data_IF_660624900234
#
_entry.id   IF_660624900234
#
_cell.length_a   1.000
_cell.length_b   1.000
_cell.length_c   1.000
_cell.angle_alpha   90.00
_cell.angle_beta   90.00
_cell.angle_gamma   90.00
#
_symmetry.space_group_name_H-M   'P 1'
#
loop_
_entity.id
_entity.type
_entity.pdbx_description
1 polymer ?
#
# COMPACT_ATOMS: atom_id res chain seq x y z
N UNK A 1 -15.47 16.70 -34.62
CA UNK A 1 -14.54 16.88 -33.71
C UNK A 1 -14.25 15.59 -33.35
N UNK A 2 -14.71 14.29 -32.43
CA UNK A 2 -14.17 13.53 -32.10
C UNK A 2 -14.06 12.34 -33.35
N UNK A 3 -14.65 11.90 -34.48
CA UNK A 3 -13.98 11.48 -35.39
C UNK A 3 -13.08 12.08 -36.48
N UNK A 4 -12.58 13.45 -36.49
CA UNK A 4 -11.95 14.07 -37.12
C UNK A 4 -10.40 14.10 -36.46
N UNK A 5 -10.86 13.97 -34.97
CA UNK A 5 -8.96 13.77 -34.35
C UNK A 5 -9.03 12.45 -34.10
N UNK A 6 -9.71 11.36 -34.36
CA UNK A 6 -8.77 10.29 -34.30
C UNK A 6 -8.73 9.51 -35.95
N UNK A 7 -9.07 9.56 -36.63
CA UNK A 7 -9.09 9.66 -38.09
C UNK A 7 -6.79 10.22 -38.13
N UNK A 8 -7.12 11.38 -37.59
CA UNK A 8 -5.69 11.76 -37.86
C UNK A 8 -4.40 10.98 -36.86
N UNK A 9 -4.98 10.07 -35.96
CA UNK A 9 -4.68 9.42 -34.80
C UNK A 9 -4.34 8.03 -35.66
N UNK A 10 -5.26 7.44 -36.39
CA UNK A 10 -5.37 6.50 -37.07
C UNK A 10 -4.09 6.65 -38.11
N UNK A 11 -4.22 7.76 -39.03
CA UNK A 11 -3.13 8.04 -39.93
C UNK A 11 -1.53 8.54 -39.04
N UNK A 12 -1.57 8.84 -37.92
CA UNK A 12 -0.01 8.52 -36.99
C UNK A 12 0.22 7.69 -36.74
N UNK A 13 -0.93 7.10 -36.45
CA UNK A 13 -0.39 5.66 -35.32
C UNK A 13 -1.01 5.58 -33.92
N UNK A 14 -1.40 5.09 -33.38
CA UNK A 14 -1.82 4.91 -31.98
C UNK A 14 -0.68 4.63 -30.95
N UNK A 15 0.38 3.88 -31.07
CA UNK A 15 1.46 3.60 -30.73
C UNK A 15 2.52 4.35 -29.99
N UNK A 16 3.18 5.28 -31.47
CA UNK A 16 3.65 6.24 -30.59
C UNK A 16 3.51 7.35 -29.66
N UNK A 17 4.69 7.77 -29.13
CA UNK A 17 4.30 9.11 -28.55
C UNK A 17 3.83 10.36 -29.04
N UNK A 18 2.98 11.28 -28.69
CA UNK A 18 2.31 11.94 -29.54
C UNK A 18 2.79 13.57 -29.86
N UNK A 19 4.03 13.52 -30.35
CA UNK A 19 5.20 14.49 -30.87
C UNK A 19 5.39 14.64 -32.17
N UNK A 20 5.28 15.67 -32.76
CA UNK A 20 5.34 15.41 -34.03
C UNK A 20 7.10 15.91 -34.54
N UNK A 21 7.68 15.80 -34.04
CA UNK A 21 9.59 15.52 -33.54
C UNK A 21 9.69 14.37 -32.80
N UNK A 22 10.02 13.56 -33.39
CA UNK A 22 10.81 12.30 -32.37
C UNK A 22 11.55 12.97 -31.25
N UNK A 23 12.80 13.50 -31.70
CA UNK A 23 13.41 14.07 -30.73
C UNK A 23 13.13 14.67 -29.59
N UNK A 24 11.85 15.27 -29.72
CA UNK A 24 11.31 16.15 -28.25
C UNK A 24 10.70 15.09 -27.20
N UNK A 25 11.05 15.24 -26.24
CA UNK A 25 10.55 14.25 -24.79
C UNK A 25 9.11 14.73 -24.67
N UNK A 26 7.96 14.12 -24.47
CA UNK A 26 7.03 13.93 -23.93
C UNK A 26 6.94 14.57 -21.91
N UNK A 27 6.38 15.54 -21.42
CA UNK A 27 6.62 15.81 -20.33
C UNK A 27 4.80 15.22 -20.09
N UNK A 28 5.05 14.56 -18.53
CA UNK A 28 4.24 13.90 -18.38
C UNK A 28 4.13 14.07 -16.73
N UNK A 29 2.91 15.06 -16.24
CA UNK A 29 2.67 15.28 -15.00
C UNK A 29 2.27 14.25 -14.31
N UNK A 30 2.60 13.75 -12.78
CA UNK A 30 1.64 12.71 -12.49
C UNK A 30 1.76 12.93 -10.88
N UNK A 31 0.73 12.15 -10.33
CA UNK A 31 0.66 12.96 -8.92
C UNK A 31 -0.61 12.06 -8.22
N UNK A 32 -0.79 11.61 -7.07
CA UNK A 32 -1.47 10.19 -6.40
C UNK A 32 -2.37 11.10 -5.47
N UNK A 33 -3.69 10.70 -5.63
CA UNK A 33 -4.95 11.50 -4.78
C UNK A 33 -5.33 10.36 -3.60
N UNK A 34 -4.90 9.86 -2.39
CA UNK A 34 -5.04 9.03 -1.77
C UNK A 34 -6.95 8.28 -1.17
N UNK A 35 -7.60 8.33 -1.91
CA UNK A 35 -9.01 8.12 -1.95
C UNK A 35 -9.18 7.08 -0.24
N UNK A 36 -8.13 6.04 -0.20
CA UNK A 36 -8.46 5.16 1.45
C UNK A 36 -7.26 4.46 1.34
N UNK A 37 -6.98 4.33 2.76
CA UNK A 37 -5.78 3.02 3.22
C UNK A 37 -6.47 2.15 3.50
N UNK A 38 -6.57 1.15 2.65
CA UNK A 38 -7.42 -0.30 2.50
C UNK A 38 -6.35 -1.53 3.62
N UNK A 39 -5.33 -1.66 3.69
CA UNK A 39 -4.94 -2.39 4.26
C UNK A 39 -3.18 -2.70 4.79
N UNK A 40 -2.89 -2.56 5.69
CA UNK A 40 -1.10 -2.92 5.49
C UNK A 40 -0.91 -4.54 6.24
N UNK A 41 -0.46 -5.14 5.84
CA UNK A 41 -0.16 -6.79 5.64
C UNK A 41 1.43 -6.81 6.58
N UNK A 42 1.31 -6.80 7.68
CA UNK A 42 2.73 -6.70 8.64
C UNK A 42 3.56 -8.24 8.13
N UNK A 43 2.82 -9.51 7.98
CA UNK A 43 3.48 -11.15 8.22
C UNK A 43 3.63 -10.88 6.69
N UNK A 44 2.63 -10.58 5.34
CA UNK A 44 2.97 -10.49 4.03
C UNK A 44 3.91 -9.15 3.39
N UNK A 45 4.30 -8.27 4.55
CA UNK A 45 5.20 -7.21 4.21
C UNK A 45 4.44 -6.23 3.12
N UNK A 46 3.15 -5.89 2.72
CA UNK A 46 2.32 -5.46 1.73
C UNK A 46 1.42 -4.40 2.12
N UNK A 47 1.41 -3.33 1.13
CA UNK A 47 0.91 -2.06 1.94
C UNK A 47 -0.62 -1.93 0.65
N UNK A 48 -1.95 -2.04 0.88
CA UNK A 48 -2.76 -2.28 -0.05
C UNK A 48 -3.54 -0.95 0.07
N UNK A 49 -3.67 0.19 -0.95
CA UNK A 49 -4.22 1.42 -1.39
C UNK A 49 -5.34 1.51 -2.44
N UNK A 50 -6.10 2.46 -2.45
CA UNK A 50 -7.20 3.28 -2.87
C UNK A 50 -6.76 4.33 -3.25
N UNK A 51 -6.83 4.77 -4.97
CA UNK A 51 -6.06 6.43 -5.19
C UNK A 51 -6.61 6.35 -6.20
N UNK A 52 -7.08 7.74 -6.64
CA UNK A 52 -6.78 8.47 -8.22
C UNK A 52 -5.60 8.65 -8.52
N UNK A 53 -5.43 8.45 -9.57
CA UNK A 53 -3.98 8.89 -10.29
C UNK A 53 -4.39 10.17 -11.22
N UNK A 54 -3.54 10.82 -10.46
CA UNK A 54 -4.11 12.28 -11.61
C UNK A 54 -2.32 12.30 -12.62
N UNK A 55 -2.99 12.19 -14.09
CA UNK A 55 -1.98 12.22 -14.91
C UNK A 55 -2.16 13.21 -16.07
N UNK A 56 -1.43 13.71 -16.35
CA UNK A 56 -1.86 15.08 -17.21
C UNK A 56 -0.50 15.24 -18.47
N UNK A 57 -0.79 14.62 -19.56
CA UNK A 57 0.27 15.68 -20.61
C UNK A 57 -0.10 16.16 -21.74
N UNK A 58 0.67 16.85 -22.62
CA UNK A 58 0.38 17.44 -24.14
C UNK A 58 0.67 16.41 -24.83
N UNK A 59 -0.86 16.61 -26.01
CA UNK A 59 -1.20 15.42 -27.15
C UNK A 59 -0.67 16.66 -28.50
N UNK A 60 -0.02 16.38 -29.03
CA UNK A 60 0.55 17.50 -30.62
C UNK A 60 -0.94 17.03 -31.53
N UNK A 61 -1.48 15.80 -31.19
CA UNK A 61 -2.21 15.34 -32.70
C UNK A 61 -3.58 15.84 -32.40
N UNK A 62 -4.00 15.99 -30.75
CA UNK A 62 -5.52 16.11 -30.25
C UNK A 62 -5.95 17.88 -29.90
N UNK A 63 -4.95 18.26 -31.05
CA UNK A 63 -5.52 19.67 -30.91
C UNK A 63 -6.00 20.71 -32.36
N UNK A 64 -7.37 21.20 -31.73
CA UNK A 64 -8.00 21.99 -33.03
C UNK A 64 -8.15 23.74 -31.98
N UNK A 65 -8.85 24.21 -33.71
CA UNK A 65 -9.05 25.32 -33.01
C UNK A 65 -10.83 25.17 -32.99
N UNK A 66 -11.34 25.73 -31.78
CA UNK A 66 -12.98 25.85 -31.18
C UNK A 66 -13.66 26.71 -32.30
N UNK A 67 -13.25 27.72 -33.13
CA UNK A 67 -14.21 27.94 -33.95
C UNK A 67 -14.53 27.34 -35.07
N UNK A 68 -13.78 26.36 -35.42
CA UNK A 68 -13.66 25.01 -36.41
C UNK A 68 -14.68 24.60 -35.83
N UNK A 69 -15.34 24.19 -34.80
CA UNK A 69 -15.80 23.55 -33.83
C UNK A 69 -17.14 23.68 -33.52
N UNK A 70 -17.76 24.98 -33.42
CA UNK A 70 -19.16 25.39 -32.35
C UNK A 70 -18.87 25.71 -31.10
N UNK A 71 -17.44 26.20 -31.04
CA UNK A 71 -16.58 26.83 -29.59
C UNK A 71 -16.25 25.76 -29.05
N UNK A 72 -16.58 24.17 -29.10
CA UNK A 72 -16.16 23.21 -28.26
C UNK A 72 -14.62 23.90 -27.62
N UNK A 73 -14.50 23.67 -26.46
CA UNK A 73 -13.08 23.81 -25.90
C UNK A 73 -12.50 22.42 -25.39
N UNK A 74 -13.15 21.36 -25.01
CA UNK A 74 -13.04 20.08 -24.47
C UNK A 74 -13.87 18.71 -24.80
N UNK A 75 -13.47 17.64 -24.81
CA UNK A 75 -14.07 16.67 -25.62
C UNK A 75 -13.52 15.35 -24.39
N UNK A 76 -14.65 14.54 -24.55
CA UNK A 76 -14.07 13.26 -24.26
C UNK A 76 -13.90 11.60 -24.78
N UNK A 77 -12.43 11.47 -24.28
CA UNK A 77 -12.12 10.27 -25.28
C UNK A 77 -11.62 8.94 -24.53
N UNK A 78 -11.97 8.06 -25.38
CA UNK A 78 -11.58 6.36 -24.68
C UNK A 78 -10.09 6.63 -24.73
N UNK A 79 -9.91 5.60 -23.54
CA UNK A 79 -8.29 5.32 -23.35
C UNK A 79 -7.64 4.55 -24.57
N UNK A 80 -8.32 3.75 -24.50
CA UNK A 80 -8.26 2.31 -25.85
C UNK A 80 -7.77 3.13 -27.21
N UNK A 81 -8.24 4.64 -27.73
CA UNK A 81 -8.25 5.39 -29.15
C UNK A 81 -6.62 6.15 -29.64
N UNK A 82 -6.58 6.59 -28.11
CA UNK A 82 -5.45 7.71 -27.93
C UNK A 82 -4.07 6.74 -27.21
N UNK A 83 -3.35 7.72 -27.64
CA UNK A 83 -1.79 7.06 -26.82
C UNK A 83 -1.90 7.70 -25.16
N UNK A 84 -1.54 6.74 -24.37
CA UNK A 84 -1.51 7.12 -22.86
C UNK A 84 -0.05 6.64 -22.52
N UNK A 85 0.59 7.46 -21.72
CA UNK A 85 1.51 7.45 -20.84
C UNK A 85 2.07 5.73 -20.16
N UNK A 86 2.83 5.07 -20.03
CA UNK A 86 2.75 3.74 -19.82
C UNK A 86 3.28 4.16 -18.29
N UNK A 87 2.66 4.82 -17.10
CA UNK A 87 3.46 4.83 -16.10
C UNK A 87 2.73 3.71 -15.03
N UNK A 88 3.57 2.73 -14.47
CA UNK A 88 3.67 1.64 -14.43
C UNK A 88 4.46 1.85 -12.47
N UNK A 89 3.73 0.97 -11.34
CA UNK A 89 4.47 1.24 -10.22
C UNK A 89 5.18 -0.40 -10.33
N UNK A 90 6.33 0.16 -9.59
CA UNK A 90 7.77 -0.70 -10.01
C UNK A 90 8.13 -1.81 -8.77
N UNK A 91 7.39 -1.39 -7.32
CA UNK A 91 7.42 -2.43 -6.65
C UNK A 91 5.84 -2.73 -6.31
N UNK A 92 5.21 -3.19 -7.08
CA UNK A 92 4.02 -3.93 -6.83
C UNK A 92 4.23 -5.51 -6.37
N UNK A 93 2.66 -5.94 -5.66
CA UNK A 93 3.07 -7.07 -5.17
C UNK A 93 1.48 -7.99 -5.58
N UNK A 94 0.97 -6.90 -6.73
CA UNK A 94 -0.33 -7.57 -7.20
C UNK A 94 0.02 -8.84 -8.18
N UNK A 95 -1.29 -9.79 -8.06
CA UNK A 95 -1.29 -10.44 -9.03
C UNK A 95 -1.94 -10.21 -10.43
N UNK A 96 -2.71 -8.90 -10.33
CA UNK A 96 -4.09 -8.49 -10.89
C UNK A 96 -2.69 -7.74 -12.39
N UNK A 97 -3.08 -8.29 -13.45
CA UNK A 97 -2.86 -7.72 -14.61
C UNK A 97 -2.89 -5.87 -14.99
N UNK A 98 -3.95 -5.47 -14.43
CA UNK A 98 -4.48 -4.19 -14.30
C UNK A 98 -4.48 -3.73 -13.43
N UNK A 99 -4.43 -2.56 -12.77
CA UNK A 99 -4.26 -2.15 -11.55
C UNK A 99 -5.60 -0.81 -11.73
N UNK A 100 -5.57 -0.24 -12.72
CA UNK A 100 -6.53 0.81 -12.64
C UNK A 100 -7.72 0.46 -13.61
N UNK A 101 -8.78 0.87 -13.53
CA UNK A 101 -10.25 0.92 -13.87
C UNK A 101 -10.14 1.91 -15.17
N UNK A 102 -11.21 1.37 -16.27
CA UNK A 102 -11.20 1.83 -18.12
C UNK A 102 -12.13 3.27 -17.65
N UNK A 103 -11.67 4.43 -17.99
CA UNK A 103 -12.33 5.65 -17.79
C UNK A 103 -11.54 6.51 -18.77
N UNK A 104 -12.52 7.53 -19.62
CA UNK A 104 -12.48 8.05 -20.48
C UNK A 104 -11.58 9.20 -19.98
N UNK A 105 -10.39 10.13 -20.85
CA UNK A 105 -9.38 10.90 -20.62
C UNK A 105 -10.42 12.52 -20.75
N UNK A 106 -10.30 13.08 -20.15
CA UNK A 106 -10.46 14.81 -20.89
C UNK A 106 -9.56 15.33 -22.06
N UNK A 107 -9.85 15.78 -22.63
CA UNK A 107 -8.83 16.39 -23.43
C UNK A 107 -9.58 18.22 -23.87
N UNK A 108 -8.71 18.84 -23.72
CA UNK A 108 -8.79 20.51 -23.97
C UNK A 108 -8.43 20.79 -26.06
N UNK A 109 -9.12 22.00 -26.30
CA UNK A 109 -8.64 22.17 -27.59
C UNK A 109 -6.90 22.91 -27.79
N UNK A 110 -6.32 23.00 -26.29
CA UNK A 110 -4.92 22.76 -26.69
C UNK A 110 -3.97 21.87 -26.51
N UNK A 111 -4.54 20.56 -26.79
CA UNK A 111 -4.10 19.05 -26.99
C UNK A 111 -3.73 19.07 -25.30
N UNK A 112 -4.06 19.76 -24.14
CA UNK A 112 -4.03 19.24 -23.17
C UNK A 112 -5.03 18.19 -22.14
N UNK A 113 -4.34 16.75 -22.13
CA UNK A 113 -4.83 15.60 -21.82
C UNK A 113 -4.65 15.27 -20.08
N UNK A 114 -6.12 15.33 -19.54
CA UNK A 114 -6.20 15.04 -18.02
C UNK A 114 -7.11 13.33 -18.06
N UNK A 115 -5.98 12.45 -17.37
CA UNK A 115 -6.68 11.49 -16.89
C UNK A 115 -6.40 11.28 -15.74
N UNK A 116 -7.93 10.76 -15.00
CA UNK A 116 -8.07 10.78 -13.66
C UNK A 116 -8.43 8.90 -13.28
N UNK A 117 -7.77 8.01 -13.43
CA UNK A 117 -8.25 6.56 -13.29
C UNK A 117 -8.19 6.26 -11.57
N UNK A 118 -9.78 5.70 -11.00
CA UNK A 118 -8.86 4.81 -10.09
C UNK A 118 -7.95 3.72 -9.87
N UNK A 119 -7.39 3.96 -9.00
CA UNK A 119 -6.37 2.48 -9.26
C UNK A 119 -6.56 2.14 -7.38
N UNK A 120 -6.44 0.39 -7.32
CA UNK A 120 -6.20 -0.09 -6.14
C UNK A 120 -4.73 -0.40 -6.28
N UNK A 121 -3.50 -0.16 -5.41
CA UNK A 121 -1.82 -0.53 -5.66
C UNK A 121 -1.83 -1.33 -4.35
N UNK A 122 -1.40 -2.80 -4.81
CA UNK A 122 -1.06 -3.40 -3.80
C UNK A 122 0.74 -3.50 -4.07
N UNK A 123 1.21 -2.92 -2.95
CA UNK A 123 3.28 -2.74 -2.91
C UNK A 123 3.61 -3.46 -2.13
N UNK A 124 5.17 -3.73 -2.36
CA UNK A 124 5.51 -4.25 -1.19
C UNK A 124 6.27 -2.95 -0.12
N UNK A 125 5.77 -3.47 1.17
CA UNK A 125 6.54 -2.46 2.03
C UNK A 125 6.89 -3.31 2.99
N UNK A 126 8.43 -2.82 3.73
CA UNK A 126 9.40 -3.41 4.53
C UNK A 126 8.19 -2.86 5.72
N UNK A 127 8.02 -3.18 6.85
CA UNK A 127 7.54 -3.38 8.33
C UNK A 127 8.94 -3.90 9.09
N UNK A 128 9.17 -2.75 9.99
CA UNK A 128 10.15 -2.43 10.90
C UNK A 128 9.67 -3.34 12.80
N UNK A 129 9.34 -4.60 12.59
CA UNK A 129 8.88 -4.56 14.04
C UNK A 129 9.85 -4.42 15.34
N UNK A 130 10.70 -3.61 15.03
CA UNK A 130 11.24 -3.20 16.86
C UNK A 130 10.65 -2.72 17.80
N UNK A 131 9.42 -1.67 17.61
CA UNK A 131 8.98 -1.25 18.33
C UNK A 131 7.67 -1.18 18.34
N UNK A 132 7.53 -2.44 17.61
CA UNK A 132 5.74 -2.69 17.88
C UNK A 132 5.04 -2.67 19.04
N UNK A 133 3.92 -2.45 19.59
CA UNK A 133 2.98 -1.88 18.66
C UNK A 133 3.24 -0.09 18.13
N UNK A 134 4.53 0.54 18.49
CA UNK A 134 4.62 1.90 18.31
C UNK A 134 4.90 2.16 17.34
N UNK A 135 5.34 1.45 16.23
CA UNK A 135 6.11 1.78 15.15
C UNK A 135 5.90 2.42 14.00
N UNK A 136 6.58 3.61 13.54
CA UNK A 136 5.85 4.09 12.68
C UNK A 136 5.98 2.99 11.05
N UNK A 137 5.38 3.37 10.09
CA UNK A 137 5.52 2.55 8.81
C UNK A 137 5.63 3.02 8.00
N UNK A 138 7.04 2.96 7.01
CA UNK A 138 7.29 3.83 6.02
C UNK A 138 7.21 2.63 4.93
N UNK A 139 6.41 2.90 4.08
CA UNK A 139 5.93 2.55 2.84
C UNK A 139 6.34 3.39 1.78
N UNK A 140 6.88 2.97 0.62
CA UNK A 140 7.06 3.88 -0.38
C UNK A 140 6.65 3.28 -2.05
N UNK A 141 6.03 3.80 -2.95
CA UNK A 141 5.48 3.95 -3.92
C UNK A 141 6.49 4.16 -5.10
N UNK A 142 6.85 3.40 -6.06
CA UNK A 142 7.85 3.38 -7.26
C UNK A 142 6.95 3.94 -9.03
N UNK A 143 6.88 4.91 -9.05
CA UNK A 143 6.57 5.23 -10.18
C UNK A 143 7.35 5.85 -10.95
N UNK A 144 7.31 5.26 -12.45
CA UNK A 144 8.12 5.41 -13.62
C UNK A 144 7.50 4.71 -15.18
N UNK A 145 7.55 5.24 -16.09
CA UNK A 145 7.31 4.81 -17.60
C UNK A 145 8.23 3.66 -17.39
N UNK A 146 7.51 2.27 -18.18
CA UNK A 146 7.64 0.99 -18.24
C UNK A 146 9.02 0.99 -19.63
N UNK A 147 8.25 1.65 -20.46
CA UNK A 147 8.82 1.46 -22.00
C UNK A 147 9.90 3.01 -22.33
N UNK A 148 9.70 4.10 -21.86
CA UNK A 148 10.31 5.24 -22.14
C UNK A 148 11.66 5.60 -21.10
N UNK A 149 12.22 6.19 -21.64
CA UNK A 149 13.83 6.29 -20.56
C UNK A 149 13.53 8.07 -20.55
N UNK A 150 14.51 8.88 -20.06
CA UNK A 150 14.27 10.27 -19.76
C UNK A 150 14.57 10.91 -21.20
N UNK A 151 15.02 10.29 -22.06
CA UNK A 151 15.03 10.99 -23.20
C UNK A 151 14.05 10.70 -24.14
N UNK A 152 13.13 10.44 -24.30
CA UNK A 152 11.82 10.24 -25.04
C UNK A 152 10.20 10.96 -23.74
N UNK A 153 10.70 10.51 -22.43
CA UNK A 153 9.35 10.88 -21.73
C UNK A 153 10.50 11.41 -20.51
N UNK A 154 9.70 12.37 -19.94
CA UNK A 154 9.90 13.32 -18.86
C UNK A 154 8.97 13.12 -18.02
N UNK A 155 9.07 12.99 -16.39
CA UNK A 155 7.88 12.43 -15.76
C UNK A 155 7.80 12.96 -14.61
N UNK A 156 7.27 14.30 -14.32
CA UNK A 156 7.09 15.61 -13.48
C UNK A 156 5.76 15.16 -12.69
N UNK A 157 6.19 16.07 -11.19
CA UNK A 157 4.83 16.18 -10.10
C UNK A 157 3.61 16.31 -10.79
N UNK A 158 2.37 16.32 -10.57
CA UNK A 158 1.29 16.99 -10.83
C UNK A 158 1.02 18.30 -9.88
N UNK A 159 0.91 19.39 -10.75
CA UNK A 159 0.86 21.01 -9.93
C UNK A 159 2.07 21.19 -9.14
N UNK A 160 2.98 20.54 -9.27
CA UNK A 160 4.58 20.78 -8.64
C UNK A 160 4.65 20.43 -7.16
N UNK A 161 2.83 19.47 -7.18
CA UNK A 161 2.98 18.80 -5.28
C UNK A 161 3.59 18.16 -5.28
N UNK A 162 5.05 17.76 -4.70
CA UNK A 162 5.88 16.69 -4.14
C UNK A 162 5.24 16.01 -2.88
N UNK A 163 3.80 15.39 -2.53
CA UNK A 163 3.15 14.69 -1.58
C UNK A 163 2.39 14.09 -2.10
N UNK A 164 1.59 13.24 -1.88
CA UNK A 164 0.47 12.19 -2.18
C UNK A 164 -0.54 13.02 -1.71
N UNK A 165 -1.75 13.65 -2.32
CA UNK A 165 -2.62 14.73 -2.01
C UNK A 165 -3.85 13.87 -1.73
N UNK A 166 -4.69 14.05 -0.26
CA UNK A 166 -5.54 13.66 0.87
C UNK A 166 -7.13 14.38 1.09
N UNK A 167 -7.50 15.17 -0.07
CA UNK A 167 -8.46 16.15 -0.55
C UNK A 167 -9.47 15.49 -0.20
N UNK A 168 -9.91 13.94 -1.00
CA UNK A 168 -10.64 12.94 -0.79
C UNK A 168 -10.26 12.05 0.09
N UNK A 169 -9.56 12.28 0.96
CA UNK A 169 -9.12 10.78 1.81
C UNK A 169 -10.61 10.37 3.10
N UNK A 170 -10.27 9.09 2.70
CA UNK A 170 -11.20 8.84 3.92
C UNK A 170 -10.50 7.83 5.03
N UNK A 171 -10.07 9.23 6.44
CA UNK A 171 -9.62 8.26 7.49
C UNK A 171 -9.58 7.00 7.54
N UNK A 172 -8.89 6.27 7.99
CA UNK A 172 -8.87 4.57 8.18
C UNK A 172 -9.09 4.60 9.83
N UNK A 173 -9.83 3.73 10.12
CA UNK A 173 -9.63 3.89 12.16
C UNK A 173 -8.76 3.10 12.40
N UNK A 174 -7.55 2.48 11.74
CA UNK A 174 -6.56 1.58 12.16
C UNK A 174 -5.44 1.75 11.77
N UNK A 175 -5.32 3.02 11.03
CA UNK A 175 -4.02 3.70 10.86
C UNK A 175 -3.92 5.26 10.46
N UNK A 176 -3.37 5.94 10.84
CA UNK A 176 -3.32 7.22 11.24
C UNK A 176 -1.65 7.79 10.23
N UNK A 177 -2.04 8.49 8.88
CA UNK A 177 -1.35 9.08 8.42
C UNK A 177 -0.38 10.12 8.57
N UNK A 178 0.68 10.17 8.94
CA UNK A 178 1.93 10.86 9.51
C UNK A 178 2.19 11.69 8.67
N UNK A 179 2.94 11.47 7.69
CA UNK A 179 3.40 12.23 6.76
C UNK A 179 3.08 11.68 5.66
N UNK A 180 3.41 12.24 3.87
CA UNK A 180 3.34 11.58 2.92
C UNK A 180 3.96 12.69 1.68
N UNK A 181 5.61 12.68 1.73
CA UNK A 181 6.37 13.39 0.88
C UNK A 181 6.64 12.29 -0.56
N UNK A 182 6.83 12.92 -1.31
CA UNK A 182 7.56 12.36 -3.25
C UNK A 182 8.39 13.09 -3.13
N UNK A 183 9.09 12.36 -4.10
CA UNK A 183 10.59 12.59 -4.33
C UNK A 183 10.95 11.95 -5.51
N UNK A 184 11.52 12.73 -6.72
CA UNK A 184 11.56 12.54 -7.94
C UNK A 184 13.45 12.32 -8.14
N UNK A 185 13.37 11.04 -8.36
CA UNK A 185 14.89 10.58 -9.05
C UNK A 185 15.34 10.02 -10.15
N UNK A 186 16.51 10.27 -10.64
CA UNK A 186 16.42 9.04 -12.03
C UNK A 186 17.55 7.59 -11.23
N UNK A 187 16.56 6.61 -11.87
CA UNK A 187 17.04 5.41 -11.75
C UNK A 187 17.94 5.35 -13.34
N UNK A 188 19.10 4.52 -12.77
CA UNK A 188 19.90 3.69 -14.00
C UNK A 188 19.38 2.23 -13.83
N UNK A 189 18.85 1.53 -14.73
CA UNK A 189 18.82 -0.32 -14.16
C UNK A 189 20.04 -0.58 -14.80
N UNK A 190 20.51 -1.85 -14.30
CA UNK A 190 21.72 -3.01 -14.80
C UNK A 190 21.97 -3.03 -16.41
N UNK A 191 20.65 -3.16 -16.93
CA UNK A 191 20.36 -3.27 -18.77
C UNK A 191 20.92 -2.34 -19.32
N UNK A 192 21.18 -0.79 -19.11
CA UNK A 192 20.82 0.19 -20.26
C UNK A 192 21.24 1.36 -19.50
N UNK A 193 22.07 1.82 -20.37
CA UNK A 193 23.03 3.12 -20.54
C UNK A 193 21.74 4.51 -19.89
N UNK A 194 20.79 4.37 -20.38
CA UNK A 194 19.96 5.63 -20.15
C UNK A 194 19.45 5.28 -18.42
N UNK A 195 19.00 6.47 -17.79
CA UNK A 195 18.17 6.70 -16.95
C UNK A 195 16.84 6.46 -17.14
N UNK A 196 15.46 6.14 -16.10
CA UNK A 196 14.58 6.49 -15.86
C UNK A 196 13.92 7.61 -14.98
N UNK A 197 13.18 8.70 -15.08
CA UNK A 197 12.61 9.48 -14.66
C UNK A 197 11.66 8.48 -13.72
N UNK A 198 11.84 8.94 -11.82
CA UNK A 198 11.32 7.83 -10.95
C UNK A 198 10.59 8.91 -10.08
N UNK A 199 9.16 8.25 -10.01
CA UNK A 199 8.34 9.17 -8.73
C UNK A 199 8.26 8.47 -7.67
N UNK A 200 9.17 8.55 -6.46
CA UNK A 200 8.69 8.05 -5.23
C UNK A 200 7.63 8.63 -4.60
N UNK A 201 6.97 8.01 -4.54
CA UNK A 201 5.49 8.29 -2.96
C UNK A 201 5.85 7.98 -1.89
N UNK A 202 6.04 8.23 -0.84
CA UNK A 202 6.42 7.52 0.64
C UNK A 202 5.02 7.86 1.20
N UNK A 203 4.28 7.00 2.30
CA UNK A 203 3.80 7.13 3.18
C UNK A 203 3.84 6.68 4.77
N UNK A 204 3.94 7.53 5.03
CA UNK A 204 3.86 7.11 6.97
C UNK A 204 2.84 6.99 7.80
N UNK A 205 2.65 5.69 8.15
CA UNK A 205 1.28 5.10 9.02
C UNK A 205 1.77 5.20 10.21
N UNK A 206 1.29 5.29 10.78
CA UNK A 206 0.92 5.18 12.66
C UNK A 206 -0.03 4.08 12.98
N UNK A 207 -0.15 3.24 14.06
CA UNK A 207 -1.24 2.32 14.07
C UNK A 207 -2.53 3.05 15.34
N UNK A 208 -3.08 3.35 15.42
CA UNK A 208 -4.39 3.68 15.65
C UNK A 208 -4.96 2.76 16.38
N UNK A 209 -4.28 1.89 17.39
CA UNK A 209 -5.18 1.29 18.35
C UNK A 209 -5.76 1.76 19.24
N UNK A 210 -7.74 1.84 19.49
CA UNK A 210 -8.21 1.78 19.96
C UNK A 210 -8.19 0.75 21.63
N UNK A 211 -7.70 1.33 22.68
CA UNK A 211 -7.90 0.39 24.17
C UNK A 211 -9.27 0.06 23.84
N UNK A 212 -9.16 -1.38 24.03
CA UNK A 212 -10.57 -2.21 24.15
C UNK A 212 -10.81 -1.88 25.48
N UNK A 213 -11.70 -0.84 25.83
CA UNK A 213 -12.57 -1.16 27.08
C UNK A 213 -13.26 -1.74 26.75
N UNK A 214 -12.95 -3.27 26.93
CA UNK A 214 -14.35 -4.25 26.77
C UNK A 214 -14.98 -4.30 28.27
N UNK A 215 -15.85 -3.40 28.18
CA UNK A 215 -17.27 -3.39 29.29
C UNK A 215 -17.53 -4.64 28.74
N UNK A 216 -17.23 -5.93 29.19
CA UNK A 216 -18.33 -7.00 29.65
C UNK A 216 -19.40 -6.59 30.47
N UNK A 217 -20.36 -6.39 30.39
CA UNK A 217 -21.13 -6.31 31.86
C UNK A 217 -21.54 -7.99 31.29
N UNK A 218 -21.13 -8.97 32.08
CA UNK A 218 -21.91 -10.62 32.07
C UNK A 218 -23.67 -9.56 32.39
N UNK A 219 -23.61 -11.41 31.21
CA UNK A 219 -25.22 -11.35 30.76
C UNK A 219 -25.01 -13.17 30.70
N UNK A 220 -25.20 -13.64 32.15
CA UNK A 220 -24.96 -15.08 32.01
C UNK A 220 -26.46 -15.46 31.12
N UNK A 221 -26.06 -16.66 29.99
CA UNK A 221 -26.87 -17.19 29.78
C UNK A 221 -26.39 -18.68 29.77
N UNK A 222 -27.67 -19.24 30.49
CA UNK A 222 -27.73 -21.07 30.81
C UNK A 222 -27.28 -21.68 29.92
N UNK A 223 -27.59 -23.04 29.67
CA UNK A 223 -27.00 -24.08 29.09
C UNK A 223 -27.96 -24.14 27.71
N UNK A 224 -27.64 -24.64 26.54
CA UNK A 224 -28.64 -24.74 25.51
C UNK A 224 -27.89 -26.78 25.52
N UNK A 225 -28.61 -27.06 25.81
CA UNK A 225 -28.93 -29.09 24.90
C UNK A 225 -28.08 -28.86 23.79
N UNK A 226 -27.28 -30.21 23.61
CA UNK A 226 -26.70 -30.88 22.26
C UNK A 226 -28.26 -31.60 21.74
N UNK A 227 -27.90 -31.27 20.14
CA UNK A 227 -29.33 -32.01 19.37
C UNK A 227 -28.07 -32.72 18.42
N UNK A 228 -28.19 -33.93 18.62
CA UNK A 228 -27.46 -34.94 17.32
C UNK A 228 -28.46 -35.09 16.40
N UNK A 229 -28.05 -35.43 15.07
CA UNK A 229 -28.58 -36.16 13.67
C UNK A 229 -27.51 -35.61 12.63
N UNK A 230 -26.51 -36.82 12.26
CA UNK A 230 -26.87 -37.89 11.44
C UNK A 230 -27.15 -37.48 9.48
N UNK A 231 -25.80 -38.11 9.42
CA UNK A 231 -25.78 -38.77 7.63
C UNK A 231 -26.21 -37.65 6.52
N UNK A 232 -25.21 -37.58 5.75
CA UNK A 232 -24.90 -37.63 4.90
C UNK A 232 -23.73 -38.29 3.78
N UNK A 233 -23.66 -39.35 3.07
CA UNK A 233 -22.37 -39.83 2.39
C UNK A 233 -22.61 -39.28 0.98
N UNK A 234 -21.48 -38.29 0.56
CA UNK A 234 -20.57 -38.61 -0.95
C UNK A 234 -19.17 -39.06 -1.00
N UNK A 235 -19.64 -40.02 -2.00
CA UNK A 235 -18.56 -40.50 -2.50
C UNK A 235 -17.18 -39.49 -2.92
N UNK A 236 -16.15 -39.87 -2.93
CA UNK A 236 -14.72 -39.81 -3.57
C UNK A 236 -14.41 -40.41 -4.52
N UNK A 237 -14.35 -39.96 -5.50
CA UNK A 237 -13.90 -40.69 -6.79
C UNK A 237 -12.18 -40.30 -7.04
N UNK A 238 -10.91 -40.96 -6.31
CA UNK A 238 -9.74 -41.07 -6.81
C UNK A 238 -9.54 -40.41 -8.32
N UNK A 239 -8.63 -40.45 -8.85
CA UNK A 239 -6.73 -40.58 -8.47
C UNK A 239 -6.54 -39.00 -9.61
N UNK A 240 -5.72 -38.56 -9.29
CA UNK A 240 -4.26 -38.23 -9.99
C UNK A 240 -3.00 -37.28 -9.47
N UNK A 241 -2.19 -38.10 -9.27
CA UNK A 241 -0.91 -37.62 -8.16
C UNK A 241 -0.35 -35.67 -9.42
N UNK A 242 0.29 -35.31 -8.71
CA UNK A 242 1.60 -34.27 -9.12
C UNK A 242 1.54 -33.52 -7.36
N UNK A 243 2.07 -34.46 -6.38
CA UNK A 243 3.24 -33.89 -5.58
C UNK A 243 4.63 -34.22 -6.42
N UNK A 244 4.92 -33.06 -6.64
CA UNK A 244 6.58 -33.15 -7.48
C UNK A 244 6.78 -31.82 -8.24
N UNK A 245 6.81 -30.69 -7.50
CA UNK A 245 7.40 -29.31 -8.20
C UNK A 245 7.04 -28.40 -7.74
N UNK A 246 6.51 -27.96 -6.17
CA UNK A 246 6.76 -27.39 -5.48
C UNK A 246 7.78 -26.67 -4.54
N UNK A 247 9.04 -27.53 -5.03
CA UNK A 247 10.54 -27.60 -4.24
C UNK A 247 11.29 -26.64 -4.81
N UNK A 248 10.99 -25.64 -5.49
CA UNK A 248 12.17 -24.84 -6.24
C UNK A 248 11.99 -23.49 -6.44
N UNK A 249 11.01 -22.96 -5.60
CA UNK A 249 10.51 -21.64 -5.38
C UNK A 249 11.07 -20.71 -4.35
N UNK A 250 11.84 -21.32 -3.50
CA UNK A 250 12.37 -20.67 -2.16
C UNK A 250 13.74 -20.40 -2.09
N UNK A 251 14.71 -19.75 -3.58
CA UNK A 251 16.15 -19.56 -3.51
C UNK A 251 16.24 -18.31 -4.75
N UNK A 252 15.21 -17.28 -4.16
CA UNK A 252 15.82 -15.95 -5.05
C UNK A 252 17.03 -15.85 -4.55
N UNK A 253 18.24 -15.30 -5.72
CA UNK A 253 19.48 -15.00 -5.26
C UNK A 253 19.59 -13.93 -4.56
N UNK A 254 20.24 -13.55 -3.62
CA UNK A 254 20.12 -12.44 -2.61
C UNK A 254 21.16 -11.01 -3.45
N UNK A 255 21.30 -11.30 -4.87
CA UNK A 255 22.28 -10.36 -6.02
C UNK A 255 21.17 -9.31 -6.30
N UNK A 256 19.75 -9.58 -6.36
CA UNK A 256 18.80 -8.59 -7.04
C UNK A 256 18.54 -7.70 -6.39
N UNK A 257 18.98 -7.18 -4.85
CA UNK A 257 18.54 -5.52 -4.37
C UNK A 257 19.14 -4.48 -5.31
N UNK A 258 18.55 -4.07 -6.15
CA UNK A 258 18.57 -2.96 -6.82
C UNK A 258 17.55 -2.13 -5.51
N UNK A 259 19.36 -1.08 -4.80
CA UNK A 259 18.68 -0.15 -3.98
C UNK A 259 17.52 -0.09 -3.08
N UNK A 260 16.92 -0.09 -2.05
CA UNK A 260 15.57 0.12 -1.89
C UNK A 260 16.18 1.93 -1.64
N UNK A 261 14.85 2.93 -2.29
CA UNK A 261 15.18 4.13 -2.02
C UNK A 261 15.45 4.30 -0.42
N UNK A 262 16.22 4.80 0.26
CA UNK A 262 16.07 5.08 1.87
C UNK A 262 15.18 6.36 1.75
N UNK A 263 13.88 6.36 2.79
CA UNK A 263 13.44 7.94 3.29
C UNK A 263 14.21 8.52 3.57
N UNK A 264 14.43 10.18 3.55
CA UNK A 264 15.50 10.92 3.62
C UNK A 264 16.00 10.93 4.97
N UNK A 265 16.76 11.60 5.30
CA UNK A 265 17.46 11.70 6.78
C UNK A 265 16.93 12.34 8.00
N UNK A 266 16.33 13.13 7.43
CA UNK A 266 15.90 14.63 8.29
C UNK A 266 14.10 13.85 8.27
N UNK A 267 13.42 13.28 7.70
CA UNK A 267 11.92 12.70 8.24
C UNK A 267 12.43 11.44 8.93
N UNK A 268 13.24 10.69 9.26
CA UNK A 268 13.34 9.38 10.11
C UNK A 268 13.37 10.27 11.68
N UNK A 269 14.23 11.44 11.48
CA UNK A 269 15.06 11.75 12.71
C UNK A 269 13.68 12.49 13.74
N UNK A 270 12.35 12.76 12.73
CA UNK A 270 11.20 13.90 13.03
C UNK A 270 10.16 12.10 13.95
N UNK A 271 10.33 11.52 13.35
CA UNK A 271 9.54 10.02 13.80
C UNK A 271 9.42 9.52 14.60
N UNK A 272 11.06 9.30 15.60
CA UNK A 272 11.25 8.62 16.53
C UNK A 272 10.97 9.41 18.13
N UNK A 273 9.88 9.99 18.22
CA UNK A 273 9.33 10.61 19.87
C UNK A 273 8.20 10.14 20.05
N UNK A 274 8.08 9.02 20.85
CA UNK A 274 7.53 8.70 21.50
C UNK A 274 7.33 7.06 21.91
N UNK A 275 8.51 6.77 23.10
CA UNK A 275 8.15 5.54 23.55
C UNK A 275 7.77 5.17 25.19
N UNK A 276 6.93 6.17 25.88
CA UNK A 276 6.68 6.62 27.16
C UNK A 276 5.62 5.35 27.83
N UNK A 277 4.46 5.38 26.09
CA UNK A 277 3.46 4.76 26.71
C UNK A 277 4.02 3.10 26.85
N UNK A 278 4.77 2.32 25.76
CA UNK A 278 5.16 1.32 26.31
C UNK A 278 5.57 0.70 27.69
N UNK A 279 6.44 1.90 28.47
CA UNK A 279 6.78 1.59 29.66
C UNK A 279 5.67 1.26 30.00
N UNK A 280 4.61 1.42 30.04
CA UNK A 280 3.67 1.46 31.21
C UNK A 280 2.52 0.84 30.85
N UNK A 281 1.94 0.26 29.94
CA UNK A 281 1.23 -0.96 29.38
C UNK A 281 1.64 -2.39 29.17
N UNK A 282 3.05 -2.50 28.82
CA UNK A 282 3.90 -3.56 28.44
C UNK A 282 4.44 -4.04 29.79
N UNK A 283 5.37 -2.81 30.06
CA UNK A 283 6.79 -3.15 30.65
C UNK A 283 6.60 -3.20 31.94
N UNK A 284 5.70 -2.56 32.59
CA UNK A 284 4.86 -2.15 34.38
C UNK A 284 4.51 -3.55 34.56
N UNK A 285 3.14 -3.93 34.05
CA UNK A 285 2.43 -5.26 34.29
C UNK A 285 3.60 -6.12 34.55
N UNK A 286 3.71 -6.41 33.82
CA UNK A 286 5.30 -7.88 33.59
C UNK A 286 6.08 -7.61 34.96
N UNK A 287 6.66 -6.44 35.04
CA UNK A 287 7.68 -6.46 35.94
C UNK A 287 6.74 -6.31 37.21
N UNK A 288 5.29 -6.01 37.43
CA UNK A 288 4.45 -5.78 38.50
C UNK A 288 4.27 -7.45 38.74
N UNK A 289 3.97 -8.24 37.85
CA UNK A 289 3.56 -9.62 37.95
C UNK A 289 5.11 -10.68 38.15
N UNK A 290 6.10 -10.06 37.93
CA UNK A 290 7.50 -10.59 38.03
C UNK A 290 7.54 -10.38 39.78
N UNK A 291 7.85 -9.28 39.97
CA UNK A 291 7.40 -9.09 41.48
C UNK A 291 6.75 -9.50 42.20
N UNK A 292 4.94 -9.80 42.27
CA UNK A 292 4.27 -10.46 42.86
C UNK A 292 4.79 -12.11 42.97
N UNK A 293 5.12 -12.57 41.65
CA UNK A 293 6.01 -13.64 41.64
C UNK A 293 6.83 -14.38 42.62
N UNK A 294 7.93 -13.20 43.04
CA UNK A 294 9.22 -13.29 43.68
C UNK A 294 8.66 -13.31 45.14
N UNK A 295 7.49 -12.66 45.80
CA UNK A 295 7.31 -12.60 47.24
C UNK A 295 6.47 -14.20 47.48
N UNK A 296 6.32 -14.74 46.63
CA UNK A 296 5.94 -16.47 46.49
C UNK A 296 7.30 -16.97 47.46
N UNK A 297 8.55 -16.61 46.80
CA UNK A 297 9.53 -17.21 47.49
C UNK A 297 9.85 -16.77 49.08
N UNK A 298 9.09 -15.76 49.32
CA UNK A 298 9.51 -14.79 50.58
C UNK A 298 8.32 -15.62 51.88
N UNK A 299 7.70 -16.39 51.69
CA UNK A 299 6.44 -16.85 52.31
C UNK A 299 7.29 -18.21 52.84
N UNK A 300 6.99 -18.03 53.95
CA UNK A 300 7.38 -19.97 54.80
C UNK A 300 6.87 -21.21 54.07
N UNK A 301 7.45 -22.27 53.97
CA UNK A 301 6.70 -23.07 53.43
C UNK A 301 5.57 -23.84 53.74
N UNK A 302 5.32 -23.51 55.36
CA UNK A 302 4.44 -24.03 56.30
C UNK A 302 3.01 -23.54 55.94
N UNK A 303 3.35 -22.49 55.32
CA UNK A 303 1.62 -21.87 54.85
C UNK A 303 0.92 -22.32 53.77
N UNK A 304 -0.50 -22.89 53.93
CA UNK A 304 -1.06 -23.14 52.92
C UNK A 304 -1.33 -22.13 51.83
N UNK A 305 -1.45 -20.91 52.20
CA UNK A 305 -1.28 -19.90 51.50
C UNK A 305 -0.28 -19.75 50.30
N UNK A 306 1.22 -20.14 50.64
CA UNK A 306 1.82 -20.10 49.39
C UNK A 306 1.43 -20.60 47.60
N UNK A 307 0.98 -21.96 48.27
CA UNK A 307 0.51 -23.03 47.31
C UNK A 307 -0.87 -22.08 46.32
N UNK A 308 -1.75 -21.46 47.22
CA UNK A 308 -3.04 -20.83 46.68
C UNK A 308 -2.38 -19.98 45.67
N UNK A 309 -1.68 -18.96 46.62
CA UNK A 309 -1.21 -17.62 45.83
C UNK A 309 0.00 -18.02 44.27
N UNK A 310 0.75 -18.58 44.41
CA UNK A 310 1.35 -19.41 43.35
C UNK A 310 0.16 -19.66 42.77
N UNK A 311 -0.57 -20.81 42.63
CA UNK A 311 -1.42 -21.70 41.55
C UNK A 311 -2.12 -20.11 41.02
N UNK A 312 -2.74 -19.39 41.39
CA UNK A 312 -3.50 -18.87 41.36
C UNK A 312 -2.58 -16.83 40.66
N UNK A 313 -1.78 -17.17 40.75
CA UNK A 313 -0.50 -15.93 40.10
C UNK A 313 -0.10 -16.89 39.10
N UNK A 314 -0.01 -17.85 38.98
CA UNK A 314 0.62 -19.18 37.72
C UNK A 314 -0.65 -19.06 36.57
N UNK A 315 -2.05 -19.56 36.90
CA UNK A 315 -3.37 -18.87 36.15
C UNK A 315 -3.73 -17.42 35.88
N UNK A 316 -3.43 -16.31 36.54
CA UNK A 316 -3.40 -15.37 35.93
C UNK A 316 -2.18 -14.78 34.81
N UNK A 317 -1.25 -15.32 35.00
CA UNK A 317 -0.26 -15.18 34.01
C UNK A 317 -0.46 -16.07 33.10
N UNK A 318 -0.56 -17.50 32.75
CA UNK A 318 -1.30 -17.68 31.90
C UNK A 318 -2.85 -17.24 30.93
N UNK A 319 -3.50 -16.67 31.50
CA UNK A 319 -5.00 -15.84 31.38
C UNK A 319 -4.47 -14.81 30.85
N UNK A 320 -3.34 -14.01 30.99
CA UNK A 320 -3.12 -12.57 30.33
C UNK A 320 -1.86 -12.51 29.15
N UNK A 321 -1.18 -13.99 29.77
CA UNK A 321 0.03 -14.52 28.51
C UNK A 321 -0.81 -14.98 27.15
N UNK A 322 -1.71 -15.75 27.23
CA UNK A 322 -3.17 -16.32 26.63
C UNK A 322 -3.96 -15.27 26.05
N UNK A 323 -4.28 -14.36 26.58
CA UNK A 323 -5.02 -13.01 26.01
C UNK A 323 -3.55 -12.52 24.28
N UNK A 324 -2.82 -12.19 25.46
CA UNK A 324 -1.28 -11.24 24.83
C UNK A 324 -1.18 -12.27 23.15
N UNK A 325 -1.70 -13.88 23.49
CA UNK A 325 -1.40 -14.82 22.40
C UNK A 325 -2.78 -14.83 21.11
N UNK A 326 -3.82 -14.18 21.52
CA UNK A 326 -4.97 -13.48 20.82
C UNK A 326 -4.48 -12.29 20.08
N UNK A 327 -3.71 -11.47 20.61
CA UNK A 327 -3.52 -10.52 19.82
C UNK A 327 -1.90 -11.07 18.91
N UNK A 328 -1.44 -12.10 18.05
CA UNK A 328 -0.59 -12.05 17.18
C UNK A 328 -1.24 -12.99 16.01
#
# INVERSE_FOLDING_TARGET
LINYLLKKYDEIGHIGRPVRNTSKRVSVAFGLSLFQLMDLDEKNQMLTINVWNKITWRDEVLTWDPKDFMGLTSIRLPVDLIWTPDIVLYNYADVRLREQRNVLVAVDYTGMAFWSPPAIYKSICRIEMKYFPFDYQICYLRFASWTQDSQKLDLTFHENRSEVTLEEFKKSNEWSIVARPAIRRLFKQACCPNKWPTLLFFLVGKLNRPLLEKNHGLRLKGPRRAQQNRRGVVVCRRKLSCCDILSSANRMPKRFFYFLPLPPRDWTRRLKRNSSFYAYLLVLPSLLLACLNLVVFWLPPQVPARMIHGKETGKFIFLTLRDQSVLK
#
